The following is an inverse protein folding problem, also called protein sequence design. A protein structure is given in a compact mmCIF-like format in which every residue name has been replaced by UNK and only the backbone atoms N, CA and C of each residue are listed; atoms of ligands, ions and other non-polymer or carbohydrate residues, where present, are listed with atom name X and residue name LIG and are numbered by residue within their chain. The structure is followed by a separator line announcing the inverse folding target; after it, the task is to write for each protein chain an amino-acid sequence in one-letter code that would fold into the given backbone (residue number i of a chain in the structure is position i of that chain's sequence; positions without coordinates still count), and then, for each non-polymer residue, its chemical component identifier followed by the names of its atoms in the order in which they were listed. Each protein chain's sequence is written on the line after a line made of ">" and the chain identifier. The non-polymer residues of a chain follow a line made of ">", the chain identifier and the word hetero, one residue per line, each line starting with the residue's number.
data_IF_980721492668
#
_entry.id   IF_980721492668
#
_cell.length_a   1.000
_cell.length_b   1.000
_cell.length_c   1.000
_cell.angle_alpha   90.00
_cell.angle_beta   90.00
_cell.angle_gamma   90.00
#
_symmetry.space_group_name_H-M   'P 1'
#
loop_
_entity.id
_entity.type
_entity.pdbx_description
1 polymer ?
#
# COMPACT_ATOMS: atom_id res chain seq x y z
N UNK A 1 -13.74 9.35 3.01
CA UNK A 1 -12.84 8.96 2.26
C UNK A 1 -12.09 10.09 1.29
N UNK A 2 -11.08 9.81 0.92
CA UNK A 2 -10.66 10.59 -0.03
C UNK A 2 -11.14 9.91 -1.70
N UNK A 3 -11.18 10.68 -2.35
CA UNK A 3 -11.19 10.19 -3.87
C UNK A 3 -9.93 10.16 -4.34
N UNK A 4 -9.63 8.91 -5.24
CA UNK A 4 -8.57 8.87 -6.20
C UNK A 4 -7.95 10.48 -6.09
N UNK A 5 -8.55 11.46 -6.58
CA UNK A 5 -7.86 12.66 -7.30
C UNK A 5 -6.92 13.21 -5.98
N UNK A 6 -7.99 13.40 -5.22
CA UNK A 6 -7.93 13.89 -3.52
C UNK A 6 -6.28 12.95 -3.18
N UNK A 7 -6.71 11.70 -3.09
CA UNK A 7 -5.63 10.65 -2.83
C UNK A 7 -4.25 10.88 -3.59
N UNK A 8 -4.53 11.35 -4.44
CA UNK A 8 -3.03 12.05 -5.46
C UNK A 8 -2.65 13.34 -4.98
N UNK A 9 -3.38 14.06 -4.98
CA UNK A 9 -2.82 15.27 -4.30
C UNK A 9 -1.97 15.23 -3.03
N UNK A 10 -3.28 15.08 -2.42
CA UNK A 10 -2.36 14.07 -0.72
C UNK A 10 -0.97 13.99 -0.87
N UNK A 11 -0.98 12.56 -1.11
CA UNK A 11 0.16 12.25 -1.69
C UNK A 11 1.22 13.26 -2.64
N UNK A 12 1.06 13.44 -3.34
CA UNK A 12 1.82 14.68 -3.72
C UNK A 12 2.56 15.78 -3.05
N UNK A 13 1.66 16.67 -1.68
CA UNK A 13 2.19 17.01 -1.20
C UNK A 13 2.94 16.30 -0.13
N UNK A 14 2.86 14.83 0.07
CA UNK A 14 3.90 14.24 0.94
C UNK A 14 5.09 14.24 0.44
N UNK A 15 5.35 13.85 -0.73
CA UNK A 15 6.62 13.71 -1.57
C UNK A 15 7.15 15.07 -1.72
N UNK A 16 6.15 15.71 -2.22
CA UNK A 16 7.05 17.42 -2.31
C UNK A 16 8.18 17.63 -0.91
N UNK A 17 6.99 17.45 -0.26
CA UNK A 17 7.44 17.82 1.45
C UNK A 17 8.70 17.36 1.66
N UNK A 18 8.60 15.94 1.39
CA UNK A 18 9.99 15.37 1.86
C UNK A 18 11.13 15.07 0.87
N UNK A 19 10.66 15.43 -0.40
CA UNK A 19 12.17 15.80 -1.65
C UNK A 19 12.91 17.18 -1.00
N UNK A 20 11.54 18.28 -0.42
CA UNK A 20 12.03 19.51 0.36
C UNK A 20 13.17 19.22 1.22
N UNK A 21 12.63 18.55 2.08
CA UNK A 21 13.41 18.39 3.40
C UNK A 21 14.97 17.27 3.03
N UNK A 22 14.53 16.56 2.36
CA UNK A 22 15.41 15.54 2.10
C UNK A 22 15.69 15.28 0.61
N UNK A 23 16.65 16.20 -0.13
CA UNK A 23 16.69 16.57 -1.51
C UNK A 23 17.02 15.23 -2.13
N UNK A 24 18.24 14.26 -1.28
CA UNK A 24 18.77 12.57 -1.98
C UNK A 24 18.23 11.67 -1.48
N UNK A 25 16.73 11.70 -0.69
CA UNK A 25 16.52 11.11 -0.46
C UNK A 25 15.36 10.14 -1.89
N UNK A 26 15.43 8.50 -1.30
CA UNK A 26 14.82 7.73 -2.07
C UNK A 26 13.05 7.37 -1.29
N UNK A 27 11.97 7.29 -2.43
CA UNK A 27 10.82 7.31 -2.24
C UNK A 27 10.09 5.91 -2.73
N UNK A 28 9.97 5.18 -1.85
CA UNK A 28 8.96 3.88 -2.51
C UNK A 28 7.86 3.81 -2.13
N UNK A 29 7.03 3.58 -2.65
CA UNK A 29 5.22 3.66 -2.55
C UNK A 29 4.91 2.23 -3.14
N UNK A 30 4.46 1.63 -1.82
CA UNK A 30 4.03 0.39 -2.12
C UNK A 30 2.28 0.11 -2.30
N UNK A 31 1.70 -0.66 -3.39
CA UNK A 31 0.86 -0.79 -3.48
C UNK A 31 0.04 -1.63 -2.18
N UNK A 32 -1.43 -1.05 -1.91
CA UNK A 32 -1.80 -1.66 -0.68
C UNK A 32 -1.97 -3.10 -0.67
N UNK A 33 -2.13 -3.72 0.67
CA UNK A 33 -2.32 -4.95 0.60
C UNK A 33 -3.87 -5.48 0.59
N UNK A 34 -4.04 -6.67 0.61
CA UNK A 34 -5.67 -6.98 0.53
C UNK A 34 -5.97 -7.27 2.05
N UNK A 35 -6.77 -6.98 2.20
CA UNK A 35 -7.61 -7.85 3.36
C UNK A 35 -9.28 -8.13 3.14
N UNK A 36 -9.56 -8.98 4.17
CA UNK A 36 -10.60 -9.49 3.72
C UNK A 36 -12.04 -8.58 3.88
N UNK A 37 -12.84 -8.41 2.77
CA UNK A 37 -13.72 -7.46 2.44
C UNK A 37 -14.99 -7.24 3.23
N UNK A 38 -15.08 -8.61 4.36
CA UNK A 38 -16.15 -8.57 5.44
C UNK A 38 -15.56 -7.36 6.38
N UNK A 39 -14.36 -6.76 6.40
CA UNK A 39 -13.75 -6.19 7.74
C UNK A 39 -14.72 -4.85 7.91
N UNK A 40 -15.38 -4.95 9.15
CA UNK A 40 -16.17 -3.98 9.60
C UNK A 40 -15.61 -3.74 11.40
N UNK A 41 -15.59 -3.00 11.57
CA UNK A 41 -14.95 -2.16 13.04
C UNK A 41 -16.14 -0.60 13.41
N UNK A 42 -16.80 -0.58 13.33
CA UNK A 42 -18.07 0.21 13.07
C UNK A 42 -17.86 1.38 12.14
N UNK A 43 -17.15 1.14 10.86
CA UNK A 43 -17.50 2.05 9.70
C UNK A 43 -18.01 0.84 8.53
N UNK A 44 -18.93 1.05 7.91
CA UNK A 44 -19.66 0.23 6.82
C UNK A 44 -18.95 0.03 5.65
N UNK A 45 -17.32 -0.41 5.60
CA UNK A 45 -17.01 0.24 4.23
C UNK A 45 -17.05 -1.28 3.72
N UNK A 46 -17.01 -2.72 4.05
CA UNK A 46 -16.84 -3.88 3.71
C UNK A 46 -16.25 -3.99 2.12
N UNK A 47 -16.67 -4.67 1.22
CA UNK A 47 -16.21 -4.88 0.03
C UNK A 47 -15.68 -3.32 -0.82
N UNK A 48 -16.47 -2.04 -0.41
CA UNK A 48 -16.39 -0.92 -1.33
C UNK A 48 -15.16 -0.49 -0.28
N UNK A 49 -14.92 -0.52 1.12
CA UNK A 49 -13.62 -0.27 1.44
C UNK A 49 -12.72 -0.82 0.74
N UNK A 50 -12.64 -2.33 0.77
CA UNK A 50 -11.34 -2.74 -0.49
C UNK A 50 -11.11 -1.93 -1.53
N UNK A 51 -12.28 -1.73 -2.38
CA UNK A 51 -12.16 -1.43 -3.45
C UNK A 51 -11.86 -0.21 -3.29
N UNK A 52 -12.05 0.99 -2.44
CA UNK A 52 -11.71 1.97 -2.84
C UNK A 52 -10.50 1.93 -2.40
N UNK A 53 -9.55 0.92 -1.42
CA UNK A 53 -8.29 0.98 -1.22
C UNK A 53 -7.22 0.62 -2.62
N UNK A 54 -7.87 -0.26 -3.28
CA UNK A 54 -7.38 -0.89 -4.60
C UNK A 54 -7.27 0.67 -5.42
N UNK A 55 -8.56 1.58 -5.27
CA UNK A 55 -8.94 2.38 -6.50
C UNK A 55 -7.65 3.16 -6.07
N UNK A 56 -6.55 3.61 -5.49
CA UNK A 56 -5.46 3.96 -5.00
C UNK A 56 -4.17 3.29 -5.83
N UNK A 57 -4.33 2.73 -6.14
CA UNK A 57 -3.01 1.78 -6.91
C UNK A 57 -2.81 2.67 -7.82
N UNK A 58 -3.21 2.68 -8.83
CA UNK A 58 -3.24 3.33 -10.30
C UNK A 58 -2.26 5.08 -10.39
N UNK A 59 -3.30 5.61 -8.79
CA UNK A 59 -2.55 6.81 -8.52
C UNK A 59 -1.17 7.04 -8.08
N UNK A 60 -0.69 5.81 -7.28
CA UNK A 60 0.43 5.76 -7.16
C UNK A 60 1.31 5.72 -8.21
N UNK A 61 0.58 4.67 -9.12
CA UNK A 61 1.77 4.62 -10.70
C UNK A 61 1.62 5.46 -11.48
N UNK A 62 0.82 6.81 -11.65
CA UNK A 62 0.74 7.88 -12.06
C UNK A 62 1.75 8.81 -11.35
N UNK A 63 1.79 8.96 -10.05
CA UNK A 63 2.86 9.57 -9.29
C UNK A 63 4.03 9.21 -9.59
N UNK A 64 4.05 7.87 -9.66
CA UNK A 64 6.38 7.36 -9.83
C UNK A 64 6.69 8.11 -11.42
N UNK A 65 5.29 7.64 -12.32
CA UNK A 65 5.55 8.30 -13.16
C UNK A 65 5.73 10.09 -13.67
N UNK A 66 5.09 10.23 -13.28
CA UNK A 66 5.29 12.33 -13.29
C UNK A 66 5.92 12.64 -12.38
N UNK A 67 6.82 11.89 -11.39
CA UNK A 67 8.14 12.27 -10.53
C UNK A 67 9.47 11.84 -11.37
N UNK A 68 9.00 10.48 -12.17
CA UNK A 68 9.93 10.40 -12.98
C UNK A 68 10.48 11.41 -14.04
N UNK A 69 10.19 12.53 -14.35
CA UNK A 69 10.06 13.27 -15.61
C UNK A 69 11.34 15.03 -14.45
N UNK A 70 10.98 15.03 -13.50
CA UNK A 70 12.01 15.92 -12.80
C UNK A 70 12.29 15.08 -11.53
N UNK A 71 11.86 14.33 -10.86
CA UNK A 71 13.00 13.84 -9.90
C UNK A 71 13.58 12.23 -10.26
N UNK A 72 13.98 12.06 -11.56
CA UNK A 72 14.72 10.73 -11.91
C UNK A 72 15.25 10.02 -10.57
N UNK A 73 15.29 8.65 -10.84
CA UNK A 73 15.58 8.06 -9.62
C UNK A 73 15.28 8.26 -8.15
N UNK A 74 14.33 9.10 -7.77
CA UNK A 74 14.10 9.15 -6.60
C UNK A 74 12.59 8.85 -5.90
N UNK A 75 11.54 8.63 -7.06
CA UNK A 75 10.61 7.93 -6.65
C UNK A 75 10.05 6.22 -6.78
N UNK A 76 9.70 5.61 -6.65
CA UNK A 76 9.77 4.11 -6.79
C UNK A 76 8.27 3.43 -6.34
N UNK A 77 8.00 2.76 -7.60
CA UNK A 77 7.13 1.58 -7.23
C UNK A 77 7.33 0.94 -6.33
N UNK A 78 6.89 0.58 -5.37
CA UNK A 78 7.28 -0.74 -4.71
C UNK A 78 6.96 -1.88 -4.74
N UNK A 79 6.44 -2.71 -3.46
CA UNK A 79 6.45 -3.33 -3.69
C UNK A 79 4.67 -3.91 -4.53
N UNK A 80 3.70 -4.72 -5.29
CA UNK A 80 2.49 -4.97 -5.80
C UNK A 80 1.92 -6.67 -5.67
N UNK A 81 2.85 -7.24 -5.24
CA UNK A 81 2.76 -8.88 -4.88
C UNK A 81 1.92 -8.95 -4.00
N UNK A 82 2.10 -8.21 -2.80
CA UNK A 82 1.48 -8.16 -1.57
C UNK A 82 -0.08 -8.02 -1.33
N UNK A 83 -0.97 -7.77 -2.68
CA UNK A 83 -2.56 -7.70 -2.71
C UNK A 83 -2.46 -9.16 -3.05
N UNK A 84 -2.07 -10.18 -3.95
CA UNK A 84 -2.75 -11.04 -3.99
C UNK A 84 -1.74 -12.37 -3.34
N UNK A 85 -0.57 -12.17 -2.64
CA UNK A 85 -0.05 -12.70 -1.89
C UNK A 85 -0.70 -13.28 -0.68
N UNK A 86 -1.45 -11.95 0.29
CA UNK A 86 -2.27 -11.96 1.48
C UNK A 86 -3.48 -12.68 1.14
N UNK A 87 -4.15 -12.21 -0.22
CA UNK A 87 -5.57 -12.84 -0.48
C UNK A 87 -5.24 -14.31 -0.75
N UNK A 88 -4.20 -14.83 -1.04
CA UNK A 88 -4.16 -16.47 -1.28
C UNK A 88 -4.45 -16.79 -0.06
N UNK A 89 -2.88 -16.54 1.04
CA UNK A 89 -2.42 -16.58 2.19
C UNK A 89 -2.82 -16.18 3.47
N UNK A 90 -4.46 -15.36 3.45
CA UNK A 90 -4.95 -14.69 4.72
C UNK A 90 -5.30 -15.44 5.98
N UNK A 91 -5.88 -17.22 5.52
CA UNK A 91 -6.17 -18.02 6.84
C UNK A 91 -4.90 -18.48 7.47
N UNK A 92 -3.95 -18.48 6.72
CA UNK A 92 -2.50 -18.66 7.83
C UNK A 92 -1.79 -17.39 8.20
N UNK A 93 -1.72 -16.78 7.58
CA UNK A 93 -1.07 -15.32 7.81
C UNK A 93 -1.62 -13.57 7.78
N UNK A 94 -2.88 -14.08 8.56
CA UNK A 94 -3.44 -13.02 8.92
C UNK A 94 -4.51 -13.33 10.33
N UNK A 95 -4.28 -12.56 11.01
CA UNK A 95 -5.22 -12.81 12.36
C UNK A 95 -6.42 -12.88 12.28
N UNK A 96 -7.02 -13.99 12.63
CA UNK A 96 -8.50 -14.03 12.69
C UNK A 96 -9.22 -13.14 13.57
N UNK A 97 -10.15 -11.92 13.39
CA UNK A 97 -10.73 -11.13 13.97
C UNK A 97 -12.32 -11.27 14.27
N UNK A 98 -12.67 -10.56 15.15
CA UNK A 98 -14.23 -10.57 15.31
C UNK A 98 -14.71 -9.04 15.14
N UNK A 99 -15.16 -9.24 13.68
CA UNK A 99 -16.01 -7.44 13.50
C UNK A 99 -18.04 -7.84 13.15
N UNK A 100 -18.07 -6.66 13.16
CA UNK A 100 -19.66 -6.75 12.71
C UNK A 100 -20.19 -7.61 12.06
N UNK A 101 -19.66 -8.03 10.97
CA UNK A 101 -19.99 -8.75 9.85
C UNK A 101 -19.18 -10.25 9.80
N UNK A 102 -19.02 -10.59 11.18
CA UNK A 102 -17.89 -12.04 11.12
C UNK A 102 -16.79 -11.96 11.37
N UNK A 103 -16.26 -12.82 11.10
CA UNK A 103 -14.69 -13.18 11.11
C UNK A 103 -13.81 -12.79 9.87
N UNK A 104 -12.90 -11.70 10.23
CA UNK A 104 -12.26 -10.86 8.86
C UNK A 104 -10.68 -11.44 9.43
N UNK A 105 -10.12 -10.57 8.10
CA UNK A 105 -8.71 -10.96 8.23
C UNK A 105 -8.21 -9.37 8.01
N UNK A 106 -7.38 -9.14 8.61
CA UNK A 106 -6.89 -7.47 8.19
C UNK A 106 -5.28 -7.48 8.60
N UNK A 107 -4.83 -7.63 10.07
CA UNK A 107 -3.95 -7.92 10.81
C UNK A 107 -2.95 -8.71 10.11
N UNK A 108 -1.40 -8.56 9.91
CA UNK A 108 -0.56 -10.02 9.88
C UNK A 108 -0.36 -10.56 11.11
N UNK A 109 -0.23 -11.59 11.23
CA UNK A 109 0.36 -12.48 12.42
C UNK A 109 2.13 -12.50 12.07
N UNK A 110 2.71 -13.11 12.52
CA UNK A 110 4.15 -13.49 12.58
C UNK A 110 4.68 -13.71 11.34
N UNK A 111 3.71 -15.03 10.79
CA UNK A 111 4.28 -15.15 9.67
C UNK A 111 3.69 -14.35 8.45
N UNK A 112 2.71 -13.67 8.47
CA UNK A 112 2.26 -12.41 7.85
C UNK A 112 3.61 -11.38 7.74
N UNK A 113 3.72 -10.41 9.00
CA UNK A 113 4.89 -10.04 9.25
C UNK A 113 6.12 -9.91 8.57
N UNK A 114 6.60 -10.97 8.50
CA UNK A 114 7.49 -11.75 7.65
C UNK A 114 7.63 -12.05 6.72
N UNK A 115 6.69 -12.01 5.92
CA UNK A 115 6.23 -12.34 4.39
C UNK A 115 6.17 -10.95 3.65
N UNK A 116 5.10 -10.00 4.45
CA UNK A 116 5.83 -8.56 3.99
C UNK A 116 6.93 -7.88 4.43
N UNK A 117 7.81 -8.02 5.18
CA UNK A 117 8.62 -7.98 5.19
C UNK A 117 9.95 -8.36 4.05
N UNK A 118 9.45 -9.33 3.65
CA UNK A 118 10.81 -10.04 2.62
C UNK A 118 9.90 -9.27 1.10
N UNK A 119 8.76 -9.03 1.26
CA UNK A 119 8.17 -8.44 -0.22
C UNK A 119 8.82 -6.91 -0.37
N UNK A 120 8.53 -6.70 0.89
CA UNK A 120 9.04 -5.23 0.95
C UNK A 120 10.41 -4.90 1.07
N UNK A 121 11.12 -5.37 2.35
CA UNK A 121 12.88 -5.31 1.49
C UNK A 121 13.39 -5.77 0.05
N UNK A 122 12.53 -6.76 -0.46
CA UNK A 122 13.23 -7.38 -2.13
C UNK A 122 12.82 -5.68 -3.01
N UNK A 123 11.47 -5.04 -2.96
CA UNK A 123 11.26 -3.58 -3.16
C UNK A 123 12.53 -2.42 -3.30
N UNK A 124 12.41 -2.80 -1.46
CA UNK A 124 13.23 -1.40 -1.38
C UNK A 124 14.86 -2.00 -2.00
N UNK A 125 15.49 -3.02 -2.08
CA UNK A 125 16.22 -3.34 -2.42
C UNK A 125 16.47 -2.67 -3.88
N UNK A 126 15.65 -3.48 -4.37
CA UNK A 126 15.62 -2.75 -5.95
C UNK A 126 15.39 -1.05 -6.31
N UNK A 127 14.94 -0.70 -5.40
CA UNK A 127 15.02 0.65 -5.98
C UNK A 127 16.39 1.31 -5.26
N UNK A 128 17.08 0.74 -4.06
CA UNK A 128 18.29 1.44 -3.82
C UNK A 128 19.18 1.02 -4.96
N UNK A 129 19.05 -0.14 -5.77
CA UNK A 129 20.23 -0.39 -6.51
C UNK A 129 20.13 0.12 -7.61
N UNK A 130 18.94 0.93 -8.11
CA UNK A 130 18.38 1.39 -9.47
C UNK A 130 19.54 3.22 -9.07
#
# INVERSE_FOLDING_TARGET
>A
PASPAKYYENMKTIIDKLLALYPECKIVLHRPVWYSPNTSNGAKYLEEGLNRLQSYYPELQALVLDYSKHFPGQVFMGDTDGFDYFKTHYKNELFPEKGNAGTFYLHPNRKGASALGELWGKAILGAIDN
#
